data_IF_234532064002
#
_entry.id   IF_234532064002
#
_cell.length_a   1.000
_cell.length_b   1.000
_cell.length_c   1.000
_cell.angle_alpha   90.00
_cell.angle_beta   90.00
_cell.angle_gamma   90.00
#
_symmetry.space_group_name_H-M   'P 1'
#
loop_
_entity.id
_entity.type
_entity.pdbx_description
1 polymer ?
#
# COMPACT_ATOMS: atom_id res chain seq x y z
N UNK A 1 -24.22 -0.95 1.61
CA UNK A 1 -23.37 0.33 1.75
C UNK A 1 -23.18 0.19 3.23
N UNK A 2 -21.68 0.72 3.68
CA UNK A 2 -21.15 0.76 4.77
C UNK A 2 -20.46 2.18 4.92
N UNK A 3 -20.59 2.78 6.10
CA UNK A 3 -19.45 4.00 5.97
C UNK A 3 -18.63 4.32 7.58
N UNK A 4 -17.48 4.95 7.91
CA UNK A 4 -17.16 5.42 9.10
C UNK A 4 -17.09 6.62 9.51
N UNK A 5 -18.02 7.85 8.26
CA UNK A 5 -18.03 9.17 7.96
C UNK A 5 -16.32 9.43 7.29
N UNK A 6 -15.24 8.84 7.12
CA UNK A 6 -14.62 9.05 6.47
C UNK A 6 -13.84 8.28 5.14
N UNK A 7 -14.64 6.84 5.06
CA UNK A 7 -14.61 6.13 3.90
C UNK A 7 -16.00 6.10 3.82
N UNK A 8 -16.97 5.98 2.89
CA UNK A 8 -17.93 5.03 2.23
C UNK A 8 -17.42 3.89 1.39
N UNK A 9 -18.89 2.73 1.11
CA UNK A 9 -18.38 2.06 0.40
C UNK A 9 -19.83 1.72 -0.01
N UNK A 10 -19.89 1.21 -1.14
CA UNK A 10 -20.78 1.06 -1.66
C UNK A 10 -20.73 -0.07 -2.97
N UNK A 11 -21.49 -1.09 -2.77
CA UNK A 11 -21.42 -2.63 -3.71
C UNK A 11 -22.52 -2.89 -4.50
N UNK A 12 -22.72 -2.30 -5.22
CA UNK A 12 -24.34 -2.93 -6.45
C UNK A 12 -24.23 -4.99 -6.84
N UNK A 13 -25.05 -5.58 -5.67
CA UNK A 13 -24.90 -6.93 -6.16
C UNK A 13 -26.30 -7.18 -6.96
N UNK A 14 -26.22 -8.03 -7.84
CA UNK A 14 -27.25 -8.78 -8.60
C UNK A 14 -28.42 -9.38 -8.14
N UNK A 15 -30.00 -9.15 -7.91
CA UNK A 15 -30.92 -9.45 -7.19
C UNK A 15 -31.72 -9.54 -8.28
N UNK A 16 -32.80 -9.81 -7.94
CA UNK A 16 -34.53 -9.70 -8.26
C UNK A 16 -35.48 -8.78 -7.07
N UNK A 17 -35.38 -7.15 -7.27
CA UNK A 17 -36.51 -7.07 -6.78
C UNK A 17 -38.02 -6.86 -6.83
N UNK A 18 -38.78 -7.69 -5.68
CA UNK A 18 -39.78 -7.67 -6.16
C UNK A 18 -40.74 -6.23 -5.43
N UNK A 19 -40.03 -5.31 -3.91
CA UNK A 19 -40.53 -4.59 -3.54
C UNK A 19 -39.08 -3.53 -2.83
N UNK A 20 -39.11 -2.46 -3.83
CA UNK A 20 -38.31 -1.16 -3.24
C UNK A 20 -38.41 -0.72 -1.90
N UNK A 21 -36.89 -0.88 -1.59
CA UNK A 21 -37.14 -0.25 -0.22
C UNK A 21 -35.84 -0.04 0.25
N UNK A 22 -35.60 0.62 1.56
CA UNK A 22 -34.34 0.98 2.29
C UNK A 22 -34.25 0.76 3.66
N UNK A 23 -33.23 0.02 3.90
CA UNK A 23 -32.70 -0.66 5.48
C UNK A 23 -31.61 -0.97 6.18
N UNK A 24 -31.09 -0.54 7.23
CA UNK A 24 -29.62 -0.84 7.84
C UNK A 24 -29.55 -1.64 8.69
N UNK A 25 -28.45 -2.64 8.92
CA UNK A 25 -28.61 -3.93 9.70
C UNK A 25 -26.71 -3.93 10.05
N UNK A 26 -26.73 -4.64 11.41
CA UNK A 26 -25.51 -4.96 11.49
C UNK A 26 -24.59 -5.51 10.79
N UNK A 27 -23.71 -5.05 10.34
CA UNK A 27 -22.96 -5.27 9.34
C UNK A 27 -22.24 -6.61 9.26
N UNK A 28 -21.53 -6.80 10.38
CA UNK A 28 -20.84 -8.22 11.07
C UNK A 28 -21.94 -9.30 10.97
N UNK A 29 -23.06 -8.69 11.65
CA UNK A 29 -23.95 -10.09 11.61
C UNK A 29 -24.41 -10.82 10.26
N UNK A 30 -24.76 -9.52 9.72
CA UNK A 30 -25.38 -10.03 8.04
C UNK A 30 -24.56 -11.07 7.08
N UNK A 31 -22.76 -10.19 7.21
CA UNK A 31 -21.71 -11.40 6.57
C UNK A 31 -21.46 -12.57 7.31
N UNK A 32 -21.45 -12.42 8.27
CA UNK A 32 -21.26 -13.59 8.77
C UNK A 32 -22.72 -14.73 8.80
N UNK A 33 -23.91 -13.83 9.19
CA UNK A 33 -24.95 -14.85 8.37
C UNK A 33 -24.56 -15.53 7.05
N UNK A 34 -24.83 -14.57 5.99
CA UNK A 34 -24.94 -14.70 4.62
C UNK A 34 -23.35 -15.93 4.28
N UNK A 35 -22.26 -15.04 5.24
CA UNK A 35 -21.10 -16.86 4.56
C UNK A 35 -21.58 -18.15 5.37
N UNK A 36 -22.28 -18.44 6.14
CA UNK A 36 -23.13 -19.31 6.74
C UNK A 36 -24.20 -20.64 5.82
N UNK A 37 -24.88 -19.54 5.18
CA UNK A 37 -25.41 -20.06 4.21
C UNK A 37 -25.23 -20.95 3.07
N UNK A 38 -25.92 -22.00 2.53
CA UNK A 38 -25.33 -22.71 1.44
C UNK A 38 -25.92 -21.74 0.29
N UNK A 39 -25.05 -22.14 -0.87
CA UNK A 39 -24.63 -21.31 -2.15
C UNK A 39 -26.03 -21.83 -2.53
N UNK A 40 -27.03 -20.93 -2.34
CA UNK A 40 -28.06 -21.27 -3.02
C UNK A 40 -28.96 -19.82 -2.85
N UNK A 41 -30.35 -19.44 -3.77
CA UNK A 41 -31.36 -18.60 -3.24
C UNK A 41 -31.56 -17.63 -1.66
N UNK A 42 -31.17 -16.56 -1.51
CA UNK A 42 -31.37 -16.04 -0.26
C UNK A 42 -32.83 -15.22 -0.74
N UNK A 43 -33.11 -15.26 0.11
CA UNK A 43 -34.23 -14.11 0.22
C UNK A 43 -34.05 -13.22 1.49
N UNK A 44 -34.55 -11.72 0.95
CA UNK A 44 -34.24 -10.55 2.31
C UNK A 44 -35.94 -9.67 2.27
N UNK A 45 -36.27 -10.28 3.10
CA UNK A 45 -37.70 -9.55 3.54
C UNK A 45 -37.80 -8.36 4.98
N UNK A 46 -38.28 -7.57 4.69
CA UNK A 46 -38.17 -5.88 5.48
C UNK A 46 -39.07 -6.60 6.47
N UNK A 47 -39.40 -6.28 7.34
CA UNK A 47 -40.88 -6.29 8.21
C UNK A 47 -41.02 -5.80 9.79
N UNK A 48 -41.37 -3.99 9.35
CA UNK A 48 -40.90 -3.27 10.55
C UNK A 48 -39.46 -3.29 11.01
N UNK A 49 -39.02 -3.39 12.01
CA UNK A 49 -37.47 -2.92 12.43
C UNK A 49 -36.95 -4.69 12.21
N UNK A 50 -37.16 -5.51 11.67
CA UNK A 50 -36.56 -6.81 11.39
C UNK A 50 -36.19 -7.16 9.56
N UNK A 51 -34.90 -6.95 9.61
CA UNK A 51 -34.69 -7.61 8.16
C UNK A 51 -35.05 -9.63 8.58
N UNK A 52 -35.62 -10.06 7.77
CA UNK A 52 -35.35 -11.60 7.65
C UNK A 52 -34.84 -11.89 6.71
N UNK A 53 -34.04 -13.17 6.64
CA UNK A 53 -33.08 -13.96 5.98
C UNK A 53 -33.41 -14.81 5.72
N UNK A 54 -33.93 -15.53 4.40
CA UNK A 54 -34.53 -16.89 4.41
C UNK A 54 -33.40 -17.56 3.29
N UNK A 55 -33.03 -18.85 3.22
CA UNK A 55 -32.22 -19.40 2.39
C UNK A 55 -32.81 -20.89 3.01
N UNK A 56 -33.52 -21.65 1.90
CA UNK A 56 -33.79 -23.10 2.76
C UNK A 56 -34.24 -23.31 3.73
N UNK A 57 -33.61 -23.66 4.42
CA UNK A 57 -34.24 -24.44 5.90
C UNK A 57 -33.82 -23.37 6.73
N UNK A 58 -32.89 -22.56 6.59
CA UNK A 58 -32.18 -21.53 7.37
C UNK A 58 -33.75 -20.05 7.43
N UNK A 59 -34.16 -19.87 8.32
CA UNK A 59 -34.69 -18.54 8.68
C UNK A 59 -33.99 -17.62 10.04
N UNK A 60 -33.79 -16.58 9.49
CA UNK A 60 -33.19 -15.49 10.84
C UNK A 60 -33.55 -14.25 10.72
N UNK A 61 -33.85 -13.39 11.86
CA UNK A 61 -34.58 -12.28 11.61
C UNK A 61 -33.02 -11.32 12.25
N UNK A 62 -32.67 -9.95 11.50
CA UNK A 62 -31.36 -9.27 12.15
C UNK A 62 -32.20 -7.92 12.38
N UNK A 63 -32.31 -7.57 13.42
CA UNK A 63 -32.46 -6.54 14.13
C UNK A 63 -32.08 -5.26 13.23
N UNK A 64 -32.48 -4.27 12.82
CA UNK A 64 -31.87 -3.25 12.38
C UNK A 64 -32.74 -1.38 12.27
N UNK A 65 -32.12 -0.67 11.72
CA UNK A 65 -32.51 0.66 12.07
C UNK A 65 -33.02 1.54 10.76
N UNK A 66 -33.47 2.61 10.66
CA UNK A 66 -34.19 3.29 9.73
C UNK A 66 -33.23 3.91 8.27
N UNK A 67 -33.00 3.40 7.05
CA UNK A 67 -32.34 4.02 6.48
C UNK A 67 -31.99 5.72 6.76
N UNK A 68 -33.05 6.20 6.96
CA UNK A 68 -32.94 7.83 7.11
C UNK A 68 -32.80 8.29 8.25
N UNK A 69 -31.52 7.50 8.88
CA UNK A 69 -30.30 7.84 10.24
C UNK A 69 -29.07 7.54 9.48
N UNK A 70 -29.19 6.70 7.96
CA UNK A 70 -28.00 6.76 7.86
C UNK A 70 -27.22 7.90 7.17
N UNK A 71 -25.66 7.80 7.33
CA UNK A 71 -24.86 9.18 7.21
C UNK A 71 -24.93 9.48 5.32
N UNK A 72 -25.21 10.36 4.94
CA UNK A 72 -25.44 10.60 3.69
C UNK A 72 -23.69 10.15 3.04
N UNK A 73 -23.54 9.92 2.02
CA UNK A 73 -22.16 9.42 1.11
C UNK A 73 -21.97 10.45 0.04
N UNK A 74 -21.07 11.43 0.45
CA UNK A 74 -20.83 12.23 -0.65
C UNK A 74 -20.68 11.95 -1.83
N UNK A 75 -21.24 12.64 -2.90
CA UNK A 75 -21.08 12.86 -4.50
C UNK A 75 -20.05 13.35 -5.14
N UNK A 76 -19.09 12.39 -5.60
CA UNK A 76 -17.80 13.15 -6.39
C UNK A 76 -18.00 13.31 -8.00
N UNK A 77 -17.53 14.30 -8.05
CA UNK A 77 -18.07 14.67 -10.22
C UNK A 77 -17.39 13.26 -11.02
N UNK A 78 -17.94 12.61 -11.19
CA UNK A 78 -17.82 11.50 -12.20
C UNK A 78 -17.18 12.05 -13.98
N UNK A 79 -16.76 13.44 -14.32
CA UNK A 79 -16.85 14.00 -15.38
C UNK A 79 -14.99 14.07 -16.36
N UNK A 80 -14.22 13.86 -15.21
CA UNK A 80 -12.61 13.94 -15.52
C UNK A 80 -12.56 12.89 -14.49
N UNK A 81 -11.72 11.87 -15.05
CA UNK A 81 -11.43 10.19 -14.13
C UNK A 81 -9.86 10.27 -14.88
N UNK A 82 -9.09 9.40 -14.28
CA UNK A 82 -7.67 8.28 -14.07
C UNK A 82 -8.12 7.20 -14.56
N UNK A 83 -7.62 6.44 -15.10
CA UNK A 83 -8.15 4.51 -15.09
C UNK A 83 -6.56 3.87 -15.53
N UNK A 84 -6.63 3.24 -14.81
CA UNK A 84 -5.50 1.77 -14.94
C UNK A 84 -5.84 0.29 -14.63
N UNK A 85 -4.91 -0.56 -14.80
CA UNK A 85 -5.01 -1.77 -14.72
C UNK A 85 -5.40 -2.28 -12.82
N UNK A 86 -6.04 -2.73 -12.63
CA UNK A 86 -6.00 -3.25 -10.93
C UNK A 86 -5.02 -3.69 -10.48
N UNK A 87 -4.49 -4.31 -11.19
CA UNK A 87 -3.90 -5.89 -10.93
C UNK A 87 -1.96 -4.23 -10.54
N UNK A 88 -1.97 -3.29 -11.38
CA UNK A 88 -1.21 -2.86 -11.40
C UNK A 88 -1.27 -1.72 -10.16
N UNK A 89 -2.49 -1.09 -9.95
CA UNK A 89 -2.75 -0.04 -9.06
C UNK A 89 -2.50 -0.97 -7.27
N UNK A 90 -2.99 -2.23 -7.22
CA UNK A 90 -3.24 -3.02 -5.96
C UNK A 90 -1.75 -3.13 -5.93
N UNK A 91 -0.78 -3.69 -6.44
CA UNK A 91 0.76 -4.03 -6.70
C UNK A 91 1.77 -2.79 -6.33
N UNK A 92 1.46 -1.28 -6.68
CA UNK A 92 1.63 -0.09 -6.07
C UNK A 92 1.53 0.08 -5.47
N UNK A 93 0.49 0.05 -4.59
CA UNK A 93 -0.15 0.56 -3.13
C UNK A 93 0.63 -0.25 -2.50
N UNK A 94 0.62 -1.84 -2.55
CA UNK A 94 1.21 -2.38 -1.49
C UNK A 94 3.08 -2.36 -1.28
N UNK A 95 3.54 -2.07 -2.48
CA UNK A 95 4.74 -1.66 -2.66
C UNK A 95 5.05 -0.38 -1.83
N UNK A 96 4.51 0.35 -1.81
CA UNK A 96 4.34 1.77 -1.05
C UNK A 96 3.82 1.63 -0.08
N UNK A 97 2.88 1.49 0.39
CA UNK A 97 1.66 1.72 1.60
C UNK A 97 2.77 1.73 2.55
N UNK A 98 3.47 0.47 3.23
CA UNK A 98 4.33 0.63 4.91
C UNK A 98 5.59 1.14 4.67
N UNK A 99 5.66 2.58 4.34
CA UNK A 99 6.51 3.54 4.10
C UNK A 99 6.07 4.52 5.14
N UNK A 100 4.36 4.58 4.85
CA UNK A 100 3.63 6.26 5.90
C UNK A 100 4.21 5.91 7.54
N UNK A 101 4.05 7.01 7.57
CA UNK A 101 4.07 7.57 9.12
C UNK A 101 2.95 7.03 9.87
N UNK A 102 2.99 6.07 10.82
CA UNK A 102 1.84 5.75 11.84
C UNK A 102 1.36 6.43 12.87
N UNK A 103 2.33 7.99 12.82
CA UNK A 103 1.64 9.23 13.68
C UNK A 103 0.52 9.65 13.36
N UNK A 104 -0.21 10.23 14.44
CA UNK A 104 -0.64 11.91 13.85
C UNK A 104 -0.34 13.22 13.78
N UNK A 105 1.37 13.07 14.37
CA UNK A 105 1.99 14.64 14.32
C UNK A 105 1.78 15.11 13.41
N UNK A 106 2.14 14.52 12.02
CA UNK A 106 2.00 14.96 10.97
C UNK A 106 1.13 14.21 9.73
N UNK A 107 0.15 14.96 9.94
CA UNK A 107 -0.79 14.03 8.85
C UNK A 107 -0.85 13.69 7.37
N UNK A 108 -0.10 14.36 7.20
CA UNK A 108 0.62 14.45 4.77
C UNK A 108 1.36 13.32 5.35
N UNK A 109 2.03 13.22 6.22
CA UNK A 109 2.86 11.35 6.11
C UNK A 109 2.27 10.32 6.53
N UNK A 110 1.03 10.70 7.24
CA UNK A 110 -0.27 9.52 7.22
C UNK A 110 -0.57 9.12 6.21
N UNK A 111 -0.63 9.43 5.16
CA UNK A 111 -1.45 9.18 3.82
C UNK A 111 -0.27 9.03 2.93
N UNK A 112 -0.46 8.10 1.52
CA UNK A 112 0.02 8.16 0.08
C UNK A 112 0.05 9.36 -0.49
N UNK A 113 0.47 9.54 -1.16
CA UNK A 113 0.87 10.69 -2.54
C UNK A 113 0.37 10.30 -3.43
N UNK A 114 -0.29 10.44 -3.64
CA UNK A 114 -0.55 10.28 -5.48
C UNK A 114 -0.65 11.52 -6.32
N UNK A 115 0.27 11.07 -7.39
CA UNK A 115 0.36 12.28 -8.19
C UNK A 115 0.07 11.68 -9.95
N UNK A 116 -0.95 12.05 -10.40
CA UNK A 116 -1.68 11.96 -11.60
C UNK A 116 -0.82 13.32 -12.55
N UNK A 117 -0.10 12.97 -13.47
CA UNK A 117 0.53 13.17 -14.19
C UNK A 117 0.90 13.10 -15.77
N UNK A 118 0.32 12.94 -17.17
CA UNK A 118 -0.05 12.63 -18.03
C UNK A 118 -0.67 11.25 -18.32
N UNK A 119 0.21 10.21 -18.59
CA UNK A 119 -0.26 9.00 -18.54
C UNK A 119 0.32 8.14 -17.45
N UNK A 120 0.62 8.98 -16.23
CA UNK A 120 1.59 7.86 -15.26
C UNK A 120 0.83 8.44 -13.71
N UNK A 121 0.53 7.20 -13.05
CA UNK A 121 0.64 7.47 -11.48
C UNK A 121 2.00 7.18 -10.93
N UNK A 122 2.60 8.38 -10.00
CA UNK A 122 3.42 8.44 -8.97
C UNK A 122 2.31 7.78 -7.69
N UNK A 123 3.45 6.78 -7.01
CA UNK A 123 2.74 6.81 -5.78
C UNK A 123 3.60 6.73 -4.57
N UNK A 124 3.72 7.62 -3.84
CA UNK A 124 4.97 7.97 -2.88
C UNK A 124 4.12 7.90 -1.14
N UNK A 125 5.12 7.29 -0.16
CA UNK A 125 5.00 7.25 0.70
C UNK A 125 6.43 7.23 1.56
N UNK A 126 6.51 8.14 3.03
CA UNK A 126 7.77 8.32 4.06
C UNK A 126 7.15 8.71 4.88
N UNK A 127 8.51 8.07 5.80
CA UNK A 127 7.91 9.06 7.56
C UNK A 127 9.10 9.48 7.76
N UNK A 128 9.44 9.97 7.05
CA UNK A 128 10.76 10.92 6.86
C UNK A 128 12.47 10.27 7.17
N UNK A 129 12.22 8.76 7.93
CA UNK A 129 13.81 7.88 7.85
C UNK A 129 13.49 7.03 6.16
N UNK A 130 12.73 6.54 5.60
CA UNK A 130 12.64 5.89 4.46
C UNK A 130 11.64 6.44 3.29
N UNK A 131 11.75 6.12 2.45
CA UNK A 131 10.46 6.88 1.42
C UNK A 131 10.16 5.62 0.69
N UNK A 132 9.25 5.25 -0.27
CA UNK A 132 8.79 4.14 -1.18
C UNK A 132 8.38 4.75 -2.51
N UNK A 133 8.33 4.66 -3.55
CA UNK A 133 7.87 5.25 -5.00
C UNK A 133 7.72 4.02 -5.85
N UNK A 134 6.56 3.76 -6.08
CA UNK A 134 6.39 3.26 -7.60
C UNK A 134 5.86 4.26 -8.41
N UNK A 135 5.71 4.34 -9.69
CA UNK A 135 4.99 4.60 -11.15
C UNK A 135 4.95 3.44 -11.91
N UNK A 136 3.09 4.03 -11.98
CA UNK A 136 2.66 2.94 -13.19
C UNK A 136 1.78 4.44 -14.31
N UNK A 137 1.74 2.86 -14.80
CA UNK A 137 1.06 3.74 -16.72
C UNK A 137 -0.66 4.07 -16.16
N UNK A 138 -0.87 5.11 -16.49
CA UNK A 138 -2.66 5.13 -16.53
C UNK A 138 -2.88 5.40 -17.61
N UNK A 139 -4.29 5.95 -18.07
CA UNK A 139 -5.59 6.61 -18.86
C UNK A 139 -5.86 7.55 -18.77
N UNK A 140 -6.33 8.40 -19.16
CA UNK A 140 -6.25 9.68 -18.03
C UNK A 140 -7.33 10.74 -19.68
N UNK A 141 -8.33 11.28 -18.96
CA UNK A 141 -9.16 12.44 -19.98
C UNK A 141 -9.18 13.83 -19.37
N UNK A 142 -8.53 13.65 -18.56
CA UNK A 142 -7.82 14.85 -17.83
C UNK A 142 -6.31 15.16 -18.24
N UNK A 143 -5.72 16.30 -18.75
CA UNK A 143 -4.80 17.23 -18.98
C UNK A 143 -4.16 17.85 -17.62
N UNK A 144 -5.19 17.78 -16.83
CA UNK A 144 -4.31 18.53 -15.68
C UNK A 144 -3.71 17.61 -14.92
N UNK A 145 -1.86 18.03 -14.31
CA UNK A 145 -1.36 17.63 -13.17
C UNK A 145 -1.90 17.85 -11.85
N UNK A 146 -2.46 16.56 -10.88
CA UNK A 146 -3.49 16.47 -10.01
C UNK A 146 -2.04 15.60 -8.46
N UNK A 147 -2.23 16.50 -7.98
CA UNK A 147 -1.81 15.81 -6.83
C UNK A 147 -2.13 15.62 -5.26
N UNK A 148 -2.34 14.66 -4.88
CA UNK A 148 -3.22 14.11 -3.89
C UNK A 148 -3.10 12.94 -2.53
N UNK A 149 -3.02 14.01 -1.24
CA UNK A 149 -2.90 12.57 -0.38
C UNK A 149 -3.73 11.59 -0.24
N UNK A 150 -4.03 10.54 -0.49
CA UNK A 150 -5.21 9.63 0.20
C UNK A 150 -4.59 8.89 1.58
N UNK A 151 -5.33 8.20 2.80
CA UNK A 151 -5.48 8.20 4.00
C UNK A 151 -4.40 6.48 3.62
N UNK A 152 -3.43 6.34 4.73
CA UNK A 152 -3.29 4.55 4.53
C UNK A 152 -4.66 3.75 4.76
N UNK A 153 -5.77 4.28 5.42
CA UNK A 153 -6.66 3.61 5.40
C UNK A 153 -7.72 3.28 4.70
N UNK A 154 -7.61 4.52 4.07
CA UNK A 154 -8.48 4.42 2.83
C UNK A 154 -7.86 3.47 1.71
N UNK A 155 -6.39 2.99 1.63
CA UNK A 155 -5.84 2.34 0.53
C UNK A 155 -5.82 0.91 0.86
N UNK A 156 -5.92 0.61 2.24
CA UNK A 156 -5.78 -0.65 3.32
C UNK A 156 -7.22 -1.12 2.81
N UNK A 157 -8.88 -0.43 2.75
CA UNK A 157 -9.79 -1.13 2.29
C UNK A 157 -9.81 -0.84 0.86
N UNK A 158 -9.13 -0.02 -0.22
CA UNK A 158 -9.08 -0.52 -1.52
C UNK A 158 -8.51 -1.74 -1.78
N UNK A 159 -7.32 -2.19 -1.10
CA UNK A 159 -6.85 -3.45 -1.26
C UNK A 159 -7.43 -4.42 -0.90
N UNK A 160 -8.29 -4.08 0.10
CA UNK A 160 -9.36 -5.51 0.06
C UNK A 160 -10.22 -5.49 -1.07
N UNK A 161 -10.78 -4.22 -1.38
CA UNK A 161 -11.49 -4.60 -2.64
C UNK A 161 -11.38 -5.04 -3.72
N UNK A 162 -9.72 -4.57 -3.84
CA UNK A 162 -8.92 -5.18 -5.43
C UNK A 162 -8.74 -6.41 -5.16
N UNK A 163 -8.74 -7.25 -3.78
CA UNK A 163 -8.20 -8.38 -3.77
C UNK A 163 -9.57 -9.52 -3.81
N UNK A 164 -10.69 -9.06 -3.43
CA UNK A 164 -11.99 -10.05 -3.71
C UNK A 164 -12.26 -10.30 -5.09
N UNK A 165 -12.39 -8.98 -5.81
CA UNK A 165 -13.26 -8.26 -7.21
C UNK A 165 -12.42 -8.65 -7.95
N UNK A 166 -10.60 -9.44 -7.92
CA UNK A 166 -9.79 -9.69 -9.17
C UNK A 166 -9.75 -12.01 -8.95
N UNK A 167 -10.49 -12.03 -8.16
CA UNK A 167 -10.45 -14.02 -8.76
C UNK A 167 -11.91 -14.25 -8.83
N UNK A 168 -12.83 -13.22 -8.85
CA UNK A 168 -13.92 -13.24 -9.77
C UNK A 168 -13.79 -13.41 -10.87
N UNK A 169 -14.75 -14.13 -11.67
CA UNK A 169 -14.66 -14.01 -13.39
C UNK A 169 -14.73 -12.49 -13.96
N UNK A 170 -14.17 -11.72 -13.65
CA UNK A 170 -14.42 -10.53 -13.98
C UNK A 170 -13.65 -10.46 -15.66
N UNK A 171 -14.29 -10.47 -16.44
CA UNK A 171 -13.69 -10.00 -17.88
C UNK A 171 -12.42 -9.27 -18.27
N UNK A 172 -11.65 -10.14 -19.03
CA UNK A 172 -10.43 -9.26 -18.85
C UNK A 172 -10.35 -7.64 -19.36
N UNK A 173 -11.66 -7.32 -19.76
CA UNK A 173 -11.84 -5.53 -20.05
C UNK A 173 -12.35 -5.00 -18.99
N UNK A 174 -13.09 -5.51 -17.92
CA UNK A 174 -12.95 -4.88 -16.66
C UNK A 174 -12.60 -4.91 -15.55
N UNK A 175 -11.27 -5.16 -16.05
CA UNK A 175 -10.10 -5.16 -14.91
C UNK A 175 -9.42 -4.02 -14.70
N UNK A 176 -10.43 -2.76 -14.94
CA UNK A 176 -9.64 -1.43 -14.76
C UNK A 176 -10.31 -0.87 -13.64
N UNK A 177 -9.64 -0.35 -13.04
CA UNK A 177 -10.06 0.76 -11.63
C UNK A 177 -10.26 2.33 -12.29
N UNK A 178 -11.32 2.97 -11.91
CA UNK A 178 -11.44 4.13 -12.58
C UNK A 178 -11.29 5.28 -10.86
N UNK A 179 -10.66 6.32 -11.15
CA UNK A 179 -10.38 7.27 -9.83
C UNK A 179 -11.00 8.33 -10.40
N UNK A 180 -11.85 8.88 -9.73
CA UNK A 180 -12.33 10.79 -9.61
C UNK A 180 -11.98 11.40 -8.81
N UNK A 181 -10.96 12.46 -8.86
CA UNK A 181 -11.07 13.53 -7.98
C UNK A 181 -11.76 14.79 -7.79
N UNK A 182 -12.06 15.21 -6.50
CA UNK A 182 -12.59 16.53 -6.10
C UNK A 182 -11.89 16.90 -5.05
N UNK A 183 -11.66 18.32 -4.65
CA UNK A 183 -11.05 19.42 -3.88
C UNK A 183 -10.64 18.34 -2.72
N UNK A 184 -11.20 17.61 -2.09
CA UNK A 184 -11.19 16.75 -0.60
C UNK A 184 -11.72 15.90 -0.50
N UNK A 185 -12.13 15.27 -1.95
CA UNK A 185 -12.50 13.59 -1.62
C UNK A 185 -11.44 12.84 -2.85
N UNK A 186 -11.67 11.35 -2.92
CA UNK A 186 -11.22 10.54 -3.77
C UNK A 186 -12.62 9.69 -3.89
N UNK A 187 -12.57 9.10 -5.50
CA UNK A 187 -13.74 8.11 -5.53
C UNK A 187 -12.98 6.83 -6.23
N UNK A 188 -12.71 5.97 -5.85
CA UNK A 188 -12.42 4.99 -6.36
C UNK A 188 -13.70 4.18 -6.97
N UNK A 189 -13.87 3.23 -8.67
CA UNK A 189 -14.58 2.67 -9.02
C UNK A 189 -13.84 1.30 -9.77
N UNK A 190 -14.21 0.40 -9.05
CA UNK A 190 -14.41 -0.92 -9.52
C UNK A 190 -15.10 -1.99 -9.70
N UNK A 191 -15.31 -2.44 -10.91
CA UNK A 191 -16.66 -3.50 -11.02
C UNK A 191 -18.01 -3.30 -10.49
N UNK A 192 -18.46 -3.36 -9.87
CA UNK A 192 -20.04 -3.45 -8.86
C UNK A 192 -19.59 -2.14 -7.55
N UNK A 193 -18.48 -2.07 -7.65
CA UNK A 193 -17.93 -1.34 -6.06
C UNK A 193 -17.56 0.06 -6.27
N UNK A 194 -18.03 1.17 -5.51
CA UNK A 194 -17.54 1.81 -5.36
C UNK A 194 -16.93 2.35 -4.03
N UNK A 195 -15.66 3.42 -3.24
CA UNK A 195 -15.03 3.36 -2.56
C UNK A 195 -14.49 5.43 -2.46
N UNK A 196 -15.41 5.71 -1.83
CA UNK A 196 -15.46 7.29 -1.54
C UNK A 196 -14.58 7.32 0.09
N UNK A 197 -13.53 8.54 -0.25
CA UNK A 197 -13.12 8.61 0.78
C UNK A 197 -12.48 10.59 1.05
N UNK A 198 -12.70 10.77 2.19
CA UNK A 198 -11.56 12.19 2.13
C UNK A 198 -10.46 12.14 2.00
N UNK A 199 -9.90 13.25 1.44
CA UNK A 199 -8.36 13.29 1.02
C UNK A 199 -8.06 13.74 2.30
N UNK A 200 -6.32 13.92 2.45
CA UNK A 200 -5.66 14.48 4.18
C UNK A 200 -5.40 16.04 3.48
N UNK A 201 -6.07 16.93 4.04
CA UNK A 201 -5.49 18.00 4.12
C UNK A 201 -3.98 18.50 4.18
N UNK A 202 -3.30 19.02 3.54
CA UNK A 202 -1.58 19.44 3.50
C UNK A 202 -0.91 19.42 2.74
N UNK A 203 -0.04 19.95 2.70
CA UNK A 203 1.61 19.67 1.25
C UNK A 203 2.44 18.85 1.95
N UNK A 204 2.50 17.45 0.87
CA UNK A 204 3.71 16.41 1.13
C UNK A 204 4.75 17.09 0.63
N UNK A 205 5.54 16.75 1.39
CA UNK A 205 6.85 17.28 1.58
C UNK A 205 7.63 17.20 -0.04
N UNK A 206 8.83 18.01 -0.29
CA UNK A 206 9.10 17.92 -1.47
C UNK A 206 10.40 16.64 -1.62
N UNK A 207 9.92 15.29 -1.50
CA UNK A 207 10.43 14.30 -1.59
C UNK A 207 11.49 13.84 -2.64
N UNK A 208 11.49 14.48 -3.69
CA UNK A 208 12.64 14.39 -4.77
C UNK A 208 13.57 14.82 -4.71
N UNK A 209 14.24 15.50 -3.21
CA UNK A 209 15.46 16.42 -3.11
C UNK A 209 16.14 15.67 -2.29
N UNK A 210 15.47 14.22 -1.57
CA UNK A 210 16.13 13.24 -1.32
C UNK A 210 16.92 12.12 -1.70
N UNK A 211 16.16 12.11 -3.20
CA UNK A 211 16.26 10.97 -3.98
C UNK A 211 17.97 11.09 -4.49
N UNK A 212 18.47 10.32 -4.26
CA UNK A 212 20.20 10.37 -4.86
C UNK A 212 20.09 10.29 -6.22
N UNK A 213 20.90 11.03 -7.11
CA UNK A 213 20.68 10.98 -9.13
C UNK A 213 22.08 10.95 -9.39
N UNK A 214 22.74 10.64 -8.26
CA UNK A 214 24.40 10.00 -8.60
C UNK A 214 24.67 8.76 -7.33
N UNK A 215 25.66 8.01 -7.79
CA UNK A 215 25.80 6.85 -6.98
C UNK A 215 27.40 6.70 -7.14
N UNK A 216 28.08 6.59 -5.85
CA UNK A 216 29.68 6.10 -5.92
C UNK A 216 29.75 5.15 -5.83
N UNK A 217 29.25 4.37 -5.14
CA UNK A 217 29.22 2.66 -5.18
C UNK A 217 27.68 2.11 -5.91
N UNK A 218 27.81 0.68 -6.29
CA UNK A 218 26.38 -0.04 -7.12
C UNK A 218 26.69 -1.57 -6.73
N UNK A 219 25.78 -2.10 -6.51
CA UNK A 219 25.70 -3.28 -5.85
C UNK A 219 24.50 -4.27 -6.52
N UNK A 220 24.67 -5.62 -6.94
CA UNK A 220 24.15 -6.00 -7.56
C UNK A 220 23.80 -7.48 -6.53
N UNK A 221 22.45 -7.47 -6.13
CA UNK A 221 22.91 -8.76 -4.84
C UNK A 221 21.47 -9.30 -5.08
N UNK A 222 21.59 -10.97 -4.62
CA UNK A 222 20.58 -11.61 -4.28
C UNK A 222 19.69 -10.90 -2.70
N UNK A 223 18.35 -10.58 -3.36
CA UNK A 223 17.24 -9.83 -2.25
C UNK A 223 16.98 -11.08 -1.07
N UNK A 224 17.04 -12.50 -1.21
CA UNK A 224 16.64 -13.74 -0.56
C UNK A 224 18.11 -13.78 0.42
N UNK A 225 19.27 -13.59 -0.09
CA UNK A 225 20.20 -13.50 0.83
C UNK A 225 20.53 -12.58 2.20
N UNK A 226 20.62 -11.30 1.04
CA UNK A 226 20.49 -10.19 1.82
C UNK A 226 19.59 -10.19 3.02
N UNK A 227 18.07 -10.75 2.63
CA UNK A 227 16.95 -10.84 3.62
C UNK A 227 17.44 -11.67 4.89
N UNK A 228 17.92 -12.76 4.77
CA UNK A 228 18.52 -14.17 5.48
C UNK A 228 19.89 -12.89 6.36
N UNK A 229 20.55 -12.52 6.05
CA UNK A 229 21.99 -11.70 6.37
C UNK A 229 21.36 -10.34 7.57
N UNK A 230 20.75 -9.91 7.05
CA UNK A 230 19.89 -9.00 7.96
C UNK A 230 19.07 -9.25 9.27
N UNK A 231 18.31 -10.35 8.76
CA UNK A 231 17.73 -11.23 10.37
C UNK A 231 18.53 -11.85 11.37
N UNK A 232 19.39 -12.92 10.36
CA UNK A 232 20.70 -13.17 11.21
C UNK A 232 21.08 -12.00 12.37
N UNK A 233 22.31 -10.73 11.56
CA UNK A 233 22.25 -9.76 11.75
C UNK A 233 21.38 -9.39 13.11
N UNK A 234 20.34 -8.82 12.49
CA UNK A 234 19.46 -8.10 13.91
C UNK A 234 19.19 -8.25 14.96
N UNK A 235 20.09 -10.11 15.11
CA UNK A 235 19.66 -10.94 16.52
C UNK A 235 20.88 -10.46 17.43
N UNK A 236 21.44 -9.59 16.71
CA UNK A 236 22.97 -9.10 17.91
C UNK A 236 22.89 -7.91 17.52
N UNK A 237 21.49 -6.93 17.30
CA UNK A 237 21.60 -5.46 17.06
C UNK A 237 20.80 -5.09 18.44
N UNK A 238 21.50 -3.47 18.63
CA UNK A 238 21.42 -3.07 19.98
C UNK A 238 19.51 -2.65 20.02
N UNK A 239 19.14 -2.95 21.15
CA UNK A 239 17.62 -2.88 21.28
C UNK A 239 17.29 -1.06 21.73
N UNK A 240 16.17 -1.28 20.87
CA UNK A 240 15.71 0.23 20.44
C UNK A 240 16.59 1.29 19.53
N UNK A 241 17.72 0.67 19.03
CA UNK A 241 18.36 1.50 17.85
C UNK A 241 18.47 0.58 16.88
N UNK A 242 17.93 -0.48 16.62
CA UNK A 242 18.06 -1.26 15.57
C UNK A 242 19.12 -1.36 14.38
N UNK A 243 19.99 -1.09 14.59
CA UNK A 243 21.55 -0.65 14.18
C UNK A 243 22.14 -2.08 13.73
N UNK A 244 22.25 -2.29 12.20
CA UNK A 244 23.15 -3.43 11.39
C UNK A 244 24.77 -1.85 10.35
N UNK A 245 25.41 -2.78 10.50
CA UNK A 245 26.22 -2.07 9.30
C UNK A 245 26.30 -3.52 7.98
N UNK A 246 26.83 -2.41 7.20
CA UNK A 246 27.24 -2.94 5.92
C UNK A 246 28.05 -2.47 5.16
N UNK A 247 28.93 -3.36 4.72
CA UNK A 247 30.00 -3.32 4.09
C UNK A 247 30.50 -3.52 2.52
N UNK A 248 30.25 -2.58 1.95
CA UNK A 248 30.56 -2.76 0.45
C UNK A 248 32.20 -2.58 0.21
N UNK A 249 33.25 -3.52 0.41
CA UNK A 249 34.55 -4.12 -0.07
C UNK A 249 34.62 -4.11 -1.71
N UNK A 250 35.31 -3.09 -2.66
CA UNK A 250 35.51 -3.44 -4.13
C UNK A 250 36.06 -4.44 -3.94
N UNK A 251 37.37 -5.04 -3.55
CA UNK A 251 38.58 -6.05 -4.13
C UNK A 251 37.78 -7.32 -3.49
N UNK A 252 36.49 -7.50 -3.11
CA UNK A 252 36.07 -8.71 -2.77
C UNK A 252 34.86 -9.51 -3.19
N UNK A 253 33.64 -8.24 -4.39
CA UNK A 253 32.81 -8.80 -5.15
C UNK A 253 31.53 -9.58 -3.58
N UNK A 254 31.69 -8.65 -2.69
CA UNK A 254 31.07 -9.25 -1.78
C UNK A 254 30.39 -8.07 -0.54
N UNK A 255 29.30 -7.93 -0.41
CA UNK A 255 28.87 -7.49 0.89
C UNK A 255 28.59 -8.01 2.30
N UNK A 256 29.40 -7.28 2.98
CA UNK A 256 29.27 -7.75 4.50
C UNK A 256 28.45 -6.90 5.44
N UNK A 257 27.48 -8.25 5.71
CA UNK A 257 26.58 -7.57 7.06
C UNK A 257 27.03 -8.02 8.46
N UNK A 258 27.23 -6.77 9.33
CA UNK A 258 27.93 -7.10 10.34
C UNK A 258 26.54 -6.48 11.48
N UNK A 259 26.74 -7.21 13.31
CA UNK A 259 26.40 -6.37 14.07
C UNK A 259 27.01 -6.61 15.63
N UNK A 260 26.88 -6.39 15.92
CA UNK A 260 27.89 -6.53 17.49
C UNK A 260 27.09 -5.81 18.78
N UNK A 261 27.25 -6.78 20.23
CA UNK A 261 26.56 -6.43 21.15
C UNK A 261 27.43 -7.20 22.34
N UNK A 262 27.30 -6.08 23.14
CA UNK A 262 27.95 -6.50 24.32
C UNK A 262 27.51 -7.97 25.29
N UNK A 263 26.11 -7.76 25.01
CA UNK A 263 25.25 -8.90 25.59
C UNK A 263 24.58 -9.77 25.13
N UNK A 264 24.86 -9.85 23.78
CA UNK A 264 24.40 -11.18 22.87
C UNK A 264 25.39 -11.22 22.32
N UNK A 265 26.22 -10.76 22.00
CA UNK A 265 27.58 -11.37 20.90
C UNK A 265 27.75 -10.68 19.40
N UNK A 266 28.36 -11.28 18.41
CA UNK A 266 28.59 -10.54 17.14
C UNK A 266 27.90 -11.34 16.33
N UNK A 267 27.58 -10.87 14.84
CA UNK A 267 27.69 -11.60 13.71
C UNK A 267 28.31 -10.80 12.36
N UNK A 268 28.92 -11.75 11.69
CA UNK A 268 29.60 -10.81 10.61
C UNK A 268 29.25 -11.93 9.16
N UNK A 269 28.65 -11.48 8.51
CA UNK A 269 28.32 -12.31 7.07
C UNK A 269 28.34 -11.90 5.96
N UNK A 270 29.18 -13.00 5.14
CA UNK A 270 29.70 -12.30 3.52
C UNK A 270 29.00 -12.94 2.76
N UNK A 271 28.46 -12.18 2.00
CA UNK A 271 27.42 -12.50 1.14
C UNK A 271 28.08 -12.10 -0.36
N UNK A 272 27.72 -12.79 -1.74
CA UNK A 272 28.53 -12.94 -2.86
C UNK A 272 27.28 -11.76 -3.65
N UNK A 273 28.31 -10.88 -4.00
CA UNK A 273 27.58 -9.70 -4.55
C UNK A 273 28.78 -8.86 -6.15
N UNK A 274 27.87 -8.58 -6.86
CA UNK A 274 28.63 -7.68 -7.68
C UNK A 274 28.89 -6.11 -7.47
N UNK A 275 29.89 -6.04 -7.08
CA UNK A 275 30.27 -4.49 -6.23
C UNK A 275 30.89 -3.34 -7.65
N UNK A 276 30.62 -2.65 -7.69
CA UNK A 276 31.38 -1.21 -8.64
C UNK A 276 31.72 -0.03 -8.07
N UNK A 277 32.61 0.98 -8.42
CA UNK A 277 32.77 1.65 -7.57
C UNK A 277 33.59 1.99 -6.96
N UNK A 278 33.32 2.86 -5.89
CA UNK A 278 34.08 3.23 -4.67
C UNK A 278 33.83 2.03 -3.53
N UNK A 279 34.77 1.68 -2.22
CA UNK A 279 34.47 1.30 -1.19
C UNK A 279 34.13 2.25 0.10
N UNK A 280 32.55 1.48 0.49
CA UNK A 280 31.93 2.22 1.12
C UNK A 280 31.40 1.09 2.10
N UNK A 281 30.31 2.15 3.17
CA UNK A 281 29.74 1.33 4.99
C UNK A 281 28.48 2.09 4.68
N UNK A 282 27.75 1.95 5.34
CA UNK A 282 26.54 1.62 5.91
C UNK A 282 25.90 1.18 7.21
N UNK A 283 25.61 2.53 8.11
CA UNK A 283 24.95 1.55 9.16
C UNK A 283 23.43 2.19 9.18
N UNK A 284 22.93 1.59 8.72
CA UNK A 284 21.06 1.54 8.75
C UNK A 284 20.05 0.78 9.83
N UNK A 285 18.88 1.16 9.63
CA UNK A 285 17.97 0.43 10.80
C UNK A 285 17.71 -0.77 9.84
N UNK A 286 17.44 -2.06 10.55
CA UNK A 286 17.68 -3.59 9.95
C UNK A 286 15.98 -3.59 9.67
N UNK A 287 15.00 -3.01 10.50
CA UNK A 287 13.92 -3.18 10.01
C UNK A 287 12.74 -2.65 9.28
N UNK A 288 13.90 -1.21 9.03
CA UNK A 288 13.29 -0.57 7.48
C UNK A 288 13.76 -0.97 6.34
N UNK A 289 15.08 -1.85 6.54
CA UNK A 289 15.92 -2.13 5.47
C UNK A 289 15.02 -3.62 4.97
N UNK A 290 14.59 -4.48 5.87
CA UNK A 290 13.72 -5.69 5.51
C UNK A 290 12.33 -5.20 5.46
N UNK A 291 11.52 -4.07 6.09
CA UNK A 291 10.53 -3.77 5.13
C UNK A 291 10.34 -3.70 3.45
N UNK A 292 11.42 -2.99 3.29
CA UNK A 292 11.91 -2.76 1.94
C UNK A 292 12.44 -3.43 0.78
N UNK A 293 13.01 -4.59 1.25
CA UNK A 293 13.65 -5.72 0.94
C UNK A 293 12.12 -6.00 0.59
N UNK A 294 11.48 -6.52 1.40
CA UNK A 294 10.21 -7.68 1.46
C UNK A 294 9.24 -7.37 0.33
N UNK A 295 9.19 -5.93 -0.26
CA UNK A 295 8.33 -5.28 -0.89
C UNK A 295 8.90 -4.93 -2.23
N UNK A 296 10.22 -5.59 -2.50
CA UNK A 296 10.55 -5.42 -4.02
C UNK A 296 10.27 -7.02 -4.24
N UNK A 297 9.91 -7.13 -5.86
CA UNK A 297 9.57 -8.32 -6.29
C UNK A 297 10.20 -8.99 -6.85
N UNK A 298 11.36 -8.48 -6.99
CA UNK A 298 12.53 -9.19 -8.17
C UNK A 298 13.63 -9.83 -7.56
N UNK A 299 14.23 -10.80 -7.96
CA UNK A 299 15.43 -11.74 -6.80
C UNK A 299 16.58 -10.96 -6.90
N UNK A 300 16.83 -10.06 -7.72
CA UNK A 300 18.45 -9.38 -8.31
C UNK A 300 17.86 -8.01 -7.93
N UNK A 301 18.33 -7.10 -6.93
CA UNK A 301 18.64 -5.98 -6.13
C UNK A 301 19.70 -5.19 -6.65
N UNK A 302 19.60 -3.98 -6.93
CA UNK A 302 20.53 -2.84 -6.97
C UNK A 302 20.63 -1.90 -5.79
N UNK A 303 21.44 -1.90 -5.32
CA UNK A 303 21.91 -1.10 -4.05
C UNK A 303 22.40 -0.01 -4.45
N UNK A 304 22.45 1.69 -4.12
CA UNK A 304 22.82 2.60 -4.94
C UNK A 304 23.60 3.41 -3.20
N UNK A 305 25.01 4.01 -4.09
CA UNK A 305 25.28 4.32 -2.39
C UNK A 305 26.28 5.29 -2.79
N UNK A 306 26.14 6.56 -2.29
CA UNK A 306 27.47 7.80 -2.33
C UNK A 306 28.28 7.75 -1.57
N UNK A 307 27.90 7.65 -0.08
CA UNK A 307 28.66 7.80 1.55
C UNK A 307 27.95 7.44 2.63
N UNK A 308 28.41 6.97 3.42
CA UNK A 308 27.91 6.63 4.99
C UNK A 308 26.74 7.48 5.59
N UNK A 309 26.71 8.91 4.84
CA UNK A 309 25.67 9.67 5.67
C UNK A 309 24.63 9.75 4.89
N UNK A 310 24.56 9.72 3.71
CA UNK A 310 23.55 9.77 2.18
C UNK A 310 22.67 8.75 2.18
N UNK A 311 21.34 8.93 2.00
CA UNK A 311 20.52 8.30 1.85
C UNK A 311 20.62 6.74 0.72
N UNK A 312 20.40 5.26 1.04
CA UNK A 312 20.93 4.10 0.53
C UNK A 312 19.19 4.02 -0.47
N UNK A 313 19.98 3.96 -1.79
CA UNK A 313 18.64 3.40 -2.97
C UNK A 313 18.67 1.93 -2.85
N UNK A 314 17.38 1.31 -3.09
CA UNK A 314 17.56 -0.05 -3.34
C UNK A 314 16.29 0.29 -4.55
N UNK A 315 16.48 -0.68 -5.28
CA UNK A 315 15.71 -0.77 -6.59
C UNK A 315 15.72 -2.45 -7.29
N UNK A 316 14.40 -3.03 -7.73
CA UNK A 316 14.72 -4.20 -8.49
C UNK A 316 15.36 -4.20 -9.74
N UNK A 317 16.26 -5.01 -9.98
CA UNK A 317 17.03 -5.00 -10.93
C UNK A 317 16.46 -5.08 -12.53
N UNK A 318 16.91 -4.01 -13.06
CA UNK A 318 16.43 -3.50 -14.71
C UNK A 318 14.84 -3.09 -14.34
N UNK A 319 14.43 -2.80 -13.19
CA UNK A 319 13.24 -1.82 -13.06
C UNK A 319 13.57 -0.51 -12.49
N UNK A 320 13.10 0.64 -13.53
CA UNK A 320 13.25 1.69 -12.44
C UNK A 320 11.79 2.31 -11.99
N UNK A 321 10.90 1.69 -12.18
CA UNK A 321 9.48 2.11 -12.03
C UNK A 321 9.37 2.32 -10.37
N UNK A 322 10.24 1.30 -9.56
CA UNK A 322 9.81 1.32 -8.42
C UNK A 322 11.42 1.59 -7.66
N UNK A 323 11.34 2.38 -6.42
CA UNK A 323 12.54 2.55 -6.14
C UNK A 323 12.52 2.95 -4.31
N UNK A 324 13.34 2.40 -3.35
CA UNK A 324 12.94 2.91 -2.12
C UNK A 324 14.13 2.92 -1.24
N UNK A 325 14.09 3.97 -0.91
CA UNK A 325 15.20 4.73 0.06
C UNK A 325 15.16 4.20 1.53
N UNK A 326 15.97 4.45 2.16
CA UNK A 326 16.50 4.45 3.54
C UNK A 326 17.80 5.46 4.18
N UNK A 327 17.25 6.08 5.04
CA UNK A 327 18.47 7.29 5.80
C UNK A 327 19.00 6.28 6.57
N UNK A 328 20.71 6.44 6.45
CA UNK A 328 21.30 5.84 7.14
C UNK A 328 21.07 6.53 8.63
N UNK A 329 21.85 5.68 9.88
CA UNK A 329 21.26 5.73 11.07
C UNK A 329 23.31 6.87 11.08
N UNK A 330 23.06 8.00 11.89
CA UNK A 330 23.87 9.34 11.89
C UNK A 330 24.98 8.44 12.85
N UNK A 331 26.12 8.20 12.72
CA UNK A 331 26.80 7.87 13.77
C UNK A 331 27.36 9.25 14.72
#
# INVERSE_FOLDING_TARGET
>A
MATNLEIGIISTVRGKIETEGAFTVNAKIISDCVGLLSNKKIELNQTNNDLAVSCENYQVKIKGQSAEEFPLIPEVDRKNYFSAQAGAVKGAISQVIFATLLSEARLELSGVLFVFSGNSLTIVATDSYRLAEKKIQIKSNNEEEKRVIVPAKTLQELLRVLSVNLDDEVEENNKEIKFYLSDNQILFIYGSTELVSRLVEGQYPDYQQIIPTTSKTKIIIDRQELIRAVKIASLFSKTGINDINLDFPLSKNQVVVSSISGQTGENITKLEAKVTGDENSLVVNYRYLLEGLSNVEKEMIKIEVIDGNTPCLVRPEQDESYLYIIMPIKQ
#
